data_IF_464367732039
#
_entry.id   IF_464367732039
#
_cell.length_a   1.000
_cell.length_b   1.000
_cell.length_c   1.000
_cell.angle_alpha   90.00
_cell.angle_beta   90.00
_cell.angle_gamma   90.00
#
_symmetry.space_group_name_H-M   'P 1'
#
loop_
_entity.id
_entity.type
_entity.pdbx_description
1 polymer ?
#
# COMPACT_ATOMS: atom_id res chain seq x y z
N UNK A 1 32.95 4.80 11.61
CA UNK A 1 33.10 4.01 10.45
C UNK A 1 31.76 3.36 10.65
N UNK A 2 31.23 2.98 12.07
CA UNK A 2 29.89 2.74 12.44
C UNK A 2 28.57 3.24 12.66
N UNK A 3 28.65 4.09 12.52
CA UNK A 3 27.07 4.63 12.54
C UNK A 3 26.21 4.52 11.30
N UNK A 4 27.10 4.56 10.29
CA UNK A 4 26.64 4.01 8.83
C UNK A 4 26.11 2.76 8.69
N UNK A 5 26.20 1.97 9.00
CA UNK A 5 26.02 0.52 9.44
C UNK A 5 24.51 0.26 10.24
N UNK A 6 24.73 0.88 11.02
CA UNK A 6 23.36 1.14 11.92
C UNK A 6 22.16 1.62 11.17
N UNK A 7 22.55 2.67 10.44
CA UNK A 7 21.29 3.47 9.84
C UNK A 7 21.17 3.24 8.55
N UNK A 8 21.83 1.91 7.82
CA UNK A 8 21.63 1.06 6.64
C UNK A 8 20.84 -0.26 7.46
N UNK A 9 20.75 -0.46 8.39
CA UNK A 9 19.68 -1.56 9.44
C UNK A 9 18.60 -1.07 9.11
N UNK A 10 18.35 0.37 10.15
CA UNK A 10 16.95 0.64 10.15
C UNK A 10 16.21 1.38 9.08
N UNK A 11 16.94 1.79 8.36
CA UNK A 11 16.34 1.76 6.63
C UNK A 11 16.17 0.41 6.17
N UNK A 12 16.46 -0.04 6.27
CA UNK A 12 16.38 -1.74 5.49
C UNK A 12 14.98 -2.27 6.26
N UNK A 13 14.45 -2.21 7.44
CA UNK A 13 13.99 -2.51 8.39
C UNK A 13 12.66 -2.16 8.25
N UNK A 14 12.74 -0.47 8.05
CA UNK A 14 11.74 0.11 8.27
C UNK A 14 10.86 0.01 6.55
N UNK A 15 11.96 -0.09 5.63
CA UNK A 15 11.79 -0.37 4.01
C UNK A 15 11.22 -1.90 4.04
N UNK A 16 11.23 -2.89 4.62
CA UNK A 16 10.45 -4.19 4.84
C UNK A 16 9.13 -4.06 5.44
N UNK A 17 9.11 -3.44 6.70
CA UNK A 17 7.95 -3.66 7.24
C UNK A 17 6.89 -2.45 6.37
N UNK A 18 7.09 -1.62 5.45
CA UNK A 18 6.12 -1.37 4.42
C UNK A 18 5.79 -1.97 2.80
N UNK A 19 6.63 -2.66 3.11
CA UNK A 19 6.21 -3.43 2.07
C UNK A 19 5.40 -4.60 2.37
N UNK A 20 5.46 -4.87 3.82
CA UNK A 20 4.40 -5.93 4.48
C UNK A 20 3.07 -5.07 3.94
N UNK A 21 2.82 -3.95 4.69
CA UNK A 21 1.54 -3.27 5.01
C UNK A 21 1.11 -3.12 3.28
N UNK A 22 1.97 -2.50 2.25
CA UNK A 22 1.37 -2.37 0.76
C UNK A 22 1.02 -4.25 0.36
N UNK A 23 1.92 -5.12 0.91
CA UNK A 23 1.29 -6.20 0.68
C UNK A 23 0.06 -7.17 1.28
N UNK A 24 -0.03 -6.78 2.70
CA UNK A 24 -1.20 -7.14 3.11
C UNK A 24 -2.57 -5.79 2.42
N UNK A 25 -2.54 -5.05 2.65
CA UNK A 25 -3.94 -4.34 1.55
C UNK A 25 -3.93 -4.87 0.35
N UNK A 26 -3.31 -5.14 -0.80
CA UNK A 26 -3.10 -5.99 -1.71
C UNK A 26 -4.13 -7.26 -1.99
N UNK A 27 -3.80 -8.24 -0.53
CA UNK A 27 -4.09 -9.38 0.03
C UNK A 27 -5.68 -9.19 0.60
N UNK A 28 -5.88 -8.40 1.34
CA UNK A 28 -7.31 -7.96 1.57
C UNK A 28 -8.39 -7.40 0.26
N UNK A 29 -7.52 -6.72 -0.21
CA UNK A 29 -8.20 -5.93 -1.48
C UNK A 29 -8.39 -7.77 -2.41
N UNK A 30 -7.66 -8.37 -3.00
CA UNK A 30 -8.18 -9.17 -3.62
C UNK A 30 -9.35 -10.63 -2.91
N UNK A 31 -8.78 -10.87 -1.81
CA UNK A 31 -9.81 -11.51 -0.74
C UNK A 31 -10.96 -11.45 -1.10
N UNK A 32 -11.65 -9.74 -0.94
CA UNK A 32 -12.63 -8.90 -1.01
C UNK A 32 -13.36 -9.46 -2.37
N UNK A 33 -12.42 -9.06 -3.29
CA UNK A 33 -12.89 -9.26 -5.02
C UNK A 33 -13.77 -10.86 -4.80
N UNK A 34 -12.52 -11.84 -4.77
CA UNK A 34 -13.20 -12.92 -4.78
C UNK A 34 -14.28 -12.73 -4.18
N UNK A 35 -14.34 -12.54 -2.57
CA UNK A 35 -15.41 -13.11 -2.43
C UNK A 35 -17.13 -12.60 -2.82
N UNK A 36 -16.74 -11.78 -3.36
CA UNK A 36 -17.48 -10.68 -4.70
C UNK A 36 -17.88 -11.45 -6.25
N UNK A 37 -17.05 -12.41 -6.25
CA UNK A 37 -16.50 -13.80 -7.62
C UNK A 37 -16.25 -12.66 -8.66
N UNK A 38 -15.50 -11.59 -8.02
CA UNK A 38 -14.55 -10.31 -9.31
C UNK A 38 -13.41 -11.37 -9.72
N UNK A 39 -13.20 -11.45 -10.68
CA UNK A 39 -11.74 -11.95 -11.22
C UNK A 39 -10.53 -11.09 -10.83
N UNK A 40 -9.62 -11.46 -10.25
CA UNK A 40 -8.42 -10.38 -10.14
C UNK A 40 -7.59 -10.07 -11.42
N UNK A 41 -6.56 -8.99 -11.39
CA UNK A 41 -6.46 -8.70 -12.87
C UNK A 41 -5.19 -9.00 -12.45
N UNK A 42 -4.49 -9.68 -13.82
CA UNK A 42 -3.45 -10.51 -14.54
C UNK A 42 -2.11 -9.31 -14.87
N UNK A 43 -2.58 -8.59 -15.13
CA UNK A 43 -1.38 -7.59 -15.85
C UNK A 43 -0.24 -7.29 -15.09
N UNK A 44 0.61 -6.68 -15.82
CA UNK A 44 1.93 -6.18 -15.11
C UNK A 44 1.78 -4.93 -14.30
N UNK A 45 0.58 -4.01 -14.62
CA UNK A 45 0.31 -3.20 -13.90
C UNK A 45 -1.06 -3.49 -12.93
N UNK A 46 -0.93 -4.84 -12.65
CA UNK A 46 -1.77 -5.43 -11.78
C UNK A 46 -2.43 -4.74 -10.42
N UNK A 47 -1.34 -4.64 -9.57
CA UNK A 47 -1.61 -3.27 -8.40
C UNK A 47 -2.29 -2.70 -8.71
N UNK A 48 -2.06 -1.49 -9.82
CA UNK A 48 -3.09 -0.26 -9.94
C UNK A 48 -4.44 -0.40 -10.49
N UNK A 49 -4.71 -1.93 -11.16
CA UNK A 49 -6.13 -2.09 -11.73
C UNK A 49 -6.98 -2.72 -10.33
N UNK A 50 -6.17 -2.93 -9.83
CA UNK A 50 -7.13 -4.12 -8.33
C UNK A 50 -7.30 -2.67 -7.40
N UNK A 51 -6.86 -1.94 -7.45
CA UNK A 51 -6.92 -0.41 -6.83
C UNK A 51 -8.24 0.26 -7.59
N UNK A 52 -8.35 0.10 -9.02
CA UNK A 52 -9.20 0.88 -9.76
C UNK A 52 -10.49 0.11 -9.67
N UNK A 53 -10.71 -1.47 -9.97
CA UNK A 53 -11.81 -2.33 -9.47
C UNK A 53 -12.54 -2.21 -7.96
N UNK A 54 -11.14 -2.33 -7.02
CA UNK A 54 -12.09 -1.73 -5.63
C UNK A 54 -12.46 -0.52 -5.36
N UNK A 55 -12.25 0.43 -6.28
CA UNK A 55 -12.78 1.74 -6.15
C UNK A 55 -14.55 1.53 -6.98
N UNK A 56 -14.65 0.55 -8.04
CA UNK A 56 -15.28 0.86 -8.77
C UNK A 56 -16.20 0.08 -8.63
N UNK A 57 -15.76 -0.76 -7.70
CA UNK A 57 -17.04 -1.90 -6.63
C UNK A 57 -17.22 -1.15 -5.33
N UNK A 58 -16.98 0.24 -5.44
CA UNK A 58 -17.59 1.39 -3.94
C UNK A 58 -16.72 0.52 -2.16
N UNK A 59 -15.32 -0.31 -2.46
CA UNK A 59 -15.06 -1.02 -1.77
C UNK A 59 -14.19 0.17 -1.00
N UNK A 60 -13.52 0.82 -1.82
CA UNK A 60 -12.77 2.08 -1.37
C UNK A 60 -13.55 3.25 -2.14
N UNK A 61 -12.81 4.74 -1.37
CA UNK A 61 -13.27 5.49 -2.01
C UNK A 61 -12.68 5.89 -3.13
N UNK A 62 -12.51 6.61 -4.36
CA UNK A 62 -11.64 7.61 -4.98
C UNK A 62 -10.75 8.45 -4.28
N UNK A 63 -11.15 8.46 -3.46
CA UNK A 63 -9.78 9.35 -2.26
C UNK A 63 -9.21 8.60 -2.05
N UNK A 64 -9.42 7.23 -1.07
CA UNK A 64 -8.79 6.15 -0.80
C UNK A 64 -7.58 5.63 -1.53
N UNK A 65 -7.91 5.78 -3.11
CA UNK A 65 -7.76 4.67 -4.14
C UNK A 65 -6.10 5.69 -4.47
N UNK A 66 -6.41 6.94 -4.37
CA UNK A 66 -4.98 7.65 -4.77
C UNK A 66 -4.30 7.77 -3.71
N UNK A 67 -4.64 7.77 -2.87
CA UNK A 67 -3.45 7.58 -1.37
C UNK A 67 -2.88 6.36 -1.26
N UNK A 68 -3.45 5.52 -1.67
CA UNK A 68 -2.80 3.92 -1.89
C UNK A 68 -2.24 4.05 -3.08
N UNK A 69 -2.69 4.09 -4.09
CA UNK A 69 -1.84 4.25 -5.37
C UNK A 69 -0.45 5.02 -5.67
N UNK A 70 -0.27 6.21 -5.12
CA UNK A 70 0.87 6.84 -4.34
C UNK A 70 2.00 6.06 -3.81
N UNK A 71 1.30 4.96 -2.39
CA UNK A 71 1.87 4.83 -1.94
C UNK A 71 2.40 3.36 -2.29
N UNK A 72 1.47 2.48 -2.68
CA UNK A 72 1.91 1.23 -3.28
C UNK A 72 3.03 1.61 -4.99
N UNK A 73 2.95 2.62 -5.50
CA UNK A 73 3.88 3.24 -6.61
C UNK A 73 5.23 3.54 -6.21
N UNK A 74 5.36 4.16 -4.96
CA UNK A 74 6.10 4.65 -4.40
C UNK A 74 7.27 2.95 -3.62
N UNK A 75 6.31 2.18 -3.10
CA UNK A 75 6.72 0.88 -2.74
C UNK A 75 7.25 0.09 -3.62
N UNK A 76 7.05 0.15 -5.02
CA UNK A 76 6.94 -0.81 -5.97
C UNK A 76 8.78 0.15 -6.73
N UNK A 77 8.42 1.11 -6.76
CA UNK A 77 9.75 2.28 -7.28
C UNK A 77 10.55 1.95 -6.14
N UNK A 78 10.62 2.25 -5.32
CA UNK A 78 11.89 2.15 -4.06
C UNK A 78 12.07 1.21 -4.04
N UNK A 79 12.32 -0.42 -4.75
CA UNK A 79 12.76 -1.77 -4.10
C UNK A 79 13.60 -1.55 -6.15
N UNK A 80 13.15 -0.63 -6.78
CA UNK A 80 13.80 -0.81 -7.80
C UNK A 80 15.00 0.18 -8.08
N UNK A 81 14.76 1.70 -7.72
CA UNK A 81 15.24 2.74 -8.23
C UNK A 81 16.48 2.97 -6.94
N UNK A 82 17.33 1.73 -6.45
CA UNK A 82 18.19 1.86 -5.20
C UNK A 82 18.03 2.83 -4.55
N UNK A 83 18.24 2.47 -3.25
CA UNK A 83 18.77 2.82 -1.87
C UNK A 83 19.72 3.85 -1.87
N UNK A 84 20.22 4.16 -3.33
CA UNK A 84 21.01 5.23 -2.93
C UNK A 84 20.70 6.43 -3.53
N UNK A 85 19.29 6.84 -3.86
CA UNK A 85 18.80 8.51 -4.55
C UNK A 85 18.03 8.74 -3.16
N UNK A 86 18.24 8.26 -1.67
CA UNK A 86 16.64 7.82 -1.04
C UNK A 86 17.02 9.30 0.04
N UNK A 87 16.06 10.35 -0.42
CA UNK A 87 15.73 11.89 0.68
C UNK A 87 15.09 10.51 1.77
N UNK A 88 15.89 10.58 3.08
CA UNK A 88 15.13 10.41 4.05
C UNK A 88 14.06 11.13 4.47
N UNK A 89 14.26 12.71 4.04
CA UNK A 89 12.96 13.46 4.46
C UNK A 89 11.69 13.43 3.27
N UNK A 90 12.20 12.58 2.08
CA UNK A 90 10.38 12.46 1.23
C UNK A 90 9.86 10.66 2.03
N UNK A 91 11.22 9.96 2.34
CA UNK A 91 10.39 8.72 3.13
C UNK A 91 9.57 9.21 4.62
N UNK A 92 10.11 10.08 5.24
CA UNK A 92 9.56 10.60 6.39
C UNK A 92 8.25 11.04 6.69
N UNK A 93 7.93 11.65 5.66
CA UNK A 93 6.24 12.53 5.01
C UNK A 93 5.73 11.27 4.33
N UNK A 94 6.03 10.50 3.74
CA UNK A 94 4.95 9.27 3.11
C UNK A 94 5.05 8.51 4.01
N UNK A 95 5.50 7.95 5.29
CA UNK A 95 6.02 6.75 6.21
C UNK A 95 4.54 7.60 7.65
N UNK A 96 5.09 8.84 7.51
CA UNK A 96 4.38 9.43 8.66
C UNK A 96 2.92 8.98 8.86
N UNK A 97 1.96 9.16 7.53
CA UNK A 97 1.07 9.00 7.28
C UNK A 97 0.29 8.02 6.79
N UNK A 98 1.58 6.84 7.01
CA UNK A 98 0.93 5.21 6.25
C UNK A 98 0.35 4.49 7.61
N UNK A 99 -0.20 4.73 8.66
CA UNK A 99 -0.68 4.37 9.39
C UNK A 99 -2.10 4.79 9.52
N UNK A 100 -2.59 6.32 8.97
CA UNK A 100 -3.47 6.85 9.57
C UNK A 100 -4.63 6.50 8.02
N UNK A 101 -3.25 6.37 6.59
CA UNK A 101 -3.94 5.96 5.36
C UNK A 101 -4.24 4.20 5.95
N UNK A 102 -4.14 3.52 6.54
CA UNK A 102 -4.33 1.97 7.00
C UNK A 102 -5.33 1.96 7.75
N UNK A 103 -5.45 2.90 9.13
CA UNK A 103 -6.25 2.89 9.88
C UNK A 103 -7.84 3.12 9.07
N UNK A 104 -7.82 4.60 8.66
CA UNK A 104 -9.25 4.88 7.20
C UNK A 104 -9.17 4.16 6.40
N UNK A 105 -8.29 3.08 5.86
CA UNK A 105 -8.68 2.35 4.57
C UNK A 105 -9.35 1.09 5.27
N UNK A 106 -8.70 0.46 6.70
CA UNK A 106 -9.78 -0.67 7.25
C UNK A 106 -10.99 -0.17 7.93
N UNK A 107 -11.51 1.28 8.37
CA UNK A 107 -12.55 1.51 8.78
C UNK A 107 -13.53 1.83 7.17
N UNK A 108 -13.21 2.08 5.96
CA UNK A 108 -13.79 2.12 5.08
C UNK A 108 -14.14 0.88 4.26
N UNK A 109 -13.20 -0.59 4.90
CA UNK A 109 -13.80 -1.59 4.91
C UNK A 109 -14.50 -2.42 5.42
N UNK A 110 -14.53 -1.92 6.61
CA UNK A 110 -15.07 -2.35 7.81
C UNK A 110 -16.99 -2.10 7.26
N UNK A 111 -16.93 -0.51 7.24
CA UNK A 111 -17.84 0.12 6.58
C UNK A 111 -18.44 -0.95 5.18
N UNK A 112 -18.03 -1.25 4.58
CA UNK A 112 -18.60 -2.14 3.20
C UNK A 112 -19.13 -3.09 3.49
N UNK A 113 -18.03 -3.55 4.25
CA UNK A 113 -18.47 -5.61 5.18
C UNK A 113 -19.64 -5.24 5.54
N UNK A 114 -19.84 -4.36 6.73
CA UNK A 114 -21.48 -4.33 7.72
C UNK A 114 -22.53 -3.94 6.53
N UNK A 115 -22.34 -3.14 5.43
CA UNK A 115 -23.71 -3.54 4.86
C UNK A 115 -24.04 -3.98 3.77
N UNK A 116 -22.82 -5.31 3.96
CA UNK A 116 -23.20 -6.58 2.38
C UNK A 116 -23.49 -7.47 3.67
N UNK A 117 -23.58 -7.23 5.18
CA UNK A 117 -24.24 -8.59 6.04
C UNK A 117 -25.69 -7.85 6.06
#
# INVERSE_FOLDING_TARGET
>A
MMLYKYICFTKRFTQFFKMRIAAGIENILKQILHDIGIPTPSSSLWHRDLLILASEENIITGTMRKRLAKYLAFCHFFVRAYSFLLDERELKLLVGDIFDTYKAFEEETDIWISRKR
#
